data_IF_443968254843
#
_entry.id   IF_443968254843
#
_cell.length_a   1.000
_cell.length_b   1.000
_cell.length_c   1.000
_cell.angle_alpha   90.00
_cell.angle_beta   90.00
_cell.angle_gamma   90.00
#
_symmetry.space_group_name_H-M   'P 1'
#
loop_
_entity.id
_entity.type
_entity.pdbx_description
1 polymer ?
#
# COMPACT_ATOMS: atom_id res chain seq x y z
N UNK A 1 25.25 13.03 -7.07
CA UNK A 1 24.60 14.73 -6.59
C UNK A 1 23.14 13.63 -6.34
N UNK A 2 22.79 14.16 -5.15
CA UNK A 2 21.46 13.49 -4.69
C UNK A 2 20.76 14.29 -5.06
N UNK A 3 19.31 13.34 -4.90
CA UNK A 3 18.11 14.34 -6.14
C UNK A 3 17.42 14.27 -4.88
N UNK A 4 16.67 16.07 -4.54
CA UNK A 4 16.23 16.15 -3.27
C UNK A 4 14.88 15.18 -2.91
N UNK A 5 13.98 15.13 -4.08
CA UNK A 5 13.26 14.33 -3.92
C UNK A 5 13.49 13.02 -3.74
N UNK A 6 14.02 12.40 -3.57
CA UNK A 6 14.45 10.85 -3.01
C UNK A 6 15.03 11.27 -1.74
N UNK A 7 15.58 12.54 -1.39
CA UNK A 7 15.84 12.54 -0.08
C UNK A 7 14.47 13.19 0.96
N UNK A 8 13.58 13.72 0.25
CA UNK A 8 12.04 14.00 0.94
C UNK A 8 11.49 12.27 1.06
N UNK A 9 11.62 11.85 0.37
CA UNK A 9 11.11 10.34 0.00
C UNK A 9 11.75 9.53 1.30
N UNK A 10 12.73 9.37 1.20
CA UNK A 10 13.47 8.55 2.37
C UNK A 10 13.18 9.23 3.44
N UNK A 11 13.67 10.44 4.22
CA UNK A 11 13.11 11.45 5.25
C UNK A 11 11.65 10.80 5.50
N UNK A 12 10.74 10.85 5.13
CA UNK A 12 8.94 10.66 5.04
C UNK A 12 9.15 9.05 5.75
N UNK A 13 9.76 8.19 5.08
CA UNK A 13 10.18 6.69 5.15
C UNK A 13 10.60 6.35 6.67
N UNK A 14 11.65 6.78 6.73
CA UNK A 14 12.73 6.92 8.37
C UNK A 14 11.45 7.28 9.26
N UNK A 15 10.56 8.61 9.14
CA UNK A 15 9.81 8.80 10.28
C UNK A 15 8.38 8.10 10.43
N UNK A 16 7.92 7.46 9.21
CA UNK A 16 6.89 6.86 9.47
C UNK A 16 7.11 4.72 9.95
N UNK A 17 8.68 4.84 9.71
CA UNK A 17 8.96 3.38 10.52
C UNK A 17 9.50 3.72 12.11
N UNK A 18 10.01 4.83 12.57
CA UNK A 18 10.36 5.61 13.74
C UNK A 18 8.95 5.65 14.37
N UNK A 19 7.88 6.25 13.60
CA UNK A 19 6.62 5.94 14.20
C UNK A 19 5.84 4.94 14.97
N UNK A 20 6.42 3.49 14.09
CA UNK A 20 5.95 2.38 14.45
C UNK A 20 7.09 1.46 15.44
N UNK A 21 7.98 2.36 15.69
CA UNK A 21 9.29 1.53 16.21
C UNK A 21 10.23 0.38 15.92
N UNK A 22 10.41 1.01 13.97
CA UNK A 22 11.14 0.09 13.35
C UNK A 22 10.42 -1.35 13.30
N UNK A 23 9.69 -1.52 13.51
CA UNK A 23 9.42 -2.70 13.25
C UNK A 23 7.92 -2.89 12.33
N UNK A 24 8.53 -4.05 11.37
CA UNK A 24 7.57 -3.98 10.10
C UNK A 24 6.53 -4.73 10.17
N UNK A 25 6.31 -5.71 11.13
CA UNK A 25 4.96 -6.44 11.48
C UNK A 25 3.88 -5.56 12.34
N UNK A 26 4.34 -3.82 13.28
CA UNK A 26 3.56 -3.28 14.08
C UNK A 26 3.22 -2.07 12.42
N UNK A 27 4.14 -1.80 11.86
CA UNK A 27 3.88 -1.06 10.43
C UNK A 27 1.99 -1.47 9.75
N UNK A 28 2.79 -2.91 9.12
CA UNK A 28 1.37 -3.62 8.18
C UNK A 28 0.60 -4.17 8.99
N UNK A 29 0.59 -4.17 10.34
CA UNK A 29 -0.85 -4.21 11.21
C UNK A 29 -1.32 -2.46 10.88
N UNK A 30 -0.82 -1.29 11.55
CA UNK A 30 -1.18 -0.48 11.55
C UNK A 30 -1.99 -0.25 9.97
N UNK A 31 -1.66 -0.29 9.07
CA UNK A 31 -1.58 -0.36 7.57
C UNK A 31 -2.80 -1.04 7.20
N UNK A 32 -3.17 -2.42 7.85
CA UNK A 32 -4.17 -3.04 7.88
C UNK A 32 -5.61 -2.59 8.72
N UNK A 33 -5.01 -1.90 9.94
CA UNK A 33 -6.18 -1.12 10.44
C UNK A 33 -6.63 0.38 9.94
N UNK A 34 -5.80 0.95 8.74
CA UNK A 34 -6.68 1.83 8.38
C UNK A 34 -7.14 1.64 7.22
N UNK A 35 -6.88 0.64 6.50
CA UNK A 35 -7.56 -0.29 5.39
C UNK A 35 -9.07 -0.68 5.88
N UNK A 36 -9.09 -1.17 7.25
CA UNK A 36 -10.11 -1.49 7.66
C UNK A 36 -11.18 -0.43 8.15
N UNK A 37 -10.58 1.01 8.47
CA UNK A 37 -11.71 1.92 8.60
C UNK A 37 -12.24 2.62 7.29
N UNK A 38 -11.70 2.31 6.33
CA UNK A 38 -12.01 3.28 5.02
C UNK A 38 -12.03 1.97 3.70
N UNK A 39 -12.59 0.99 3.98
CA UNK A 39 -13.40 -0.07 2.60
C UNK A 39 -13.97 0.39 1.88
N UNK A 40 -14.38 1.89 1.26
CA UNK A 40 -14.85 2.33 0.32
C UNK A 40 -13.54 3.25 -0.27
N UNK A 41 -12.55 3.18 -0.36
CA UNK A 41 -11.07 3.52 -0.58
C UNK A 41 -10.77 2.54 -1.35
N UNK A 42 -11.12 1.15 -0.89
CA UNK A 42 -10.03 0.13 -1.14
C UNK A 42 -10.43 -0.44 -2.41
N UNK A 43 -10.70 -0.27 -3.68
CA UNK A 43 -10.59 -0.75 -4.89
C UNK A 43 -10.75 -2.30 -5.17
N UNK A 44 -11.34 -3.01 -5.05
CA UNK A 44 -11.23 -4.42 -4.96
C UNK A 44 -11.66 -4.74 -6.28
N UNK A 45 -10.83 -4.31 -7.71
CA UNK A 45 -11.41 -5.00 -8.32
C UNK A 45 -11.68 -6.47 -8.77
N UNK A 46 -13.08 -7.35 -8.88
CA UNK A 46 -13.08 -8.16 -9.03
C UNK A 46 -12.00 -8.54 -10.23
N UNK A 47 -12.05 -10.13 -10.25
CA UNK A 47 -10.91 -10.24 -11.69
C UNK A 47 -11.87 -10.01 -12.69
N UNK A 48 -11.35 -10.21 -14.09
CA UNK A 48 -12.03 -9.73 -14.73
C UNK A 48 -12.41 -11.31 -15.54
N UNK A 49 -13.97 -11.30 -15.86
CA UNK A 49 -14.38 -13.05 -15.80
C UNK A 49 -13.54 -13.49 -17.22
N UNK A 50 -12.70 -14.52 -17.41
CA UNK A 50 -12.75 -15.31 -18.40
C UNK A 50 -13.73 -15.64 -19.68
N UNK A 51 -13.69 -14.63 -20.87
CA UNK A 51 -14.51 -14.70 -21.79
C UNK A 51 -14.46 -15.99 -22.24
N UNK A 52 -14.96 -17.43 -22.11
CA UNK A 52 -15.14 -18.40 -23.17
C UNK A 52 -15.50 -18.21 -24.25
N UNK A 53 -14.62 -18.13 -25.65
CA UNK A 53 -14.61 -18.17 -26.75
C UNK A 53 -15.34 -19.27 -27.45
N UNK A 54 -16.46 -19.25 -27.51
CA UNK A 54 -17.42 -20.40 -27.36
C UNK A 54 -17.08 -20.69 -29.30
N UNK A 55 -15.96 -21.39 -29.69
CA UNK A 55 -16.06 -21.70 -31.08
C UNK A 55 -17.26 -22.37 -31.59
N UNK A 56 -18.14 -21.86 -32.49
CA UNK A 56 -19.02 -22.27 -33.33
C UNK A 56 -18.15 -23.00 -34.11
#
# INVERSE_FOLDING_TARGET
>A
MEDPIVEEIRSIRRQIEEEHGNDMDRLLEHVYEEQRKHPERFVRRKPRPLVRQTVV
#
